data_IF_501162161951
#
_entry.id   IF_501162161951
#
_cell.length_a   1.000
_cell.length_b   1.000
_cell.length_c   1.000
_cell.angle_alpha   90.00
_cell.angle_beta   90.00
_cell.angle_gamma   90.00
#
_symmetry.space_group_name_H-M   'P 1'
#
loop_
_entity.id
_entity.type
_entity.pdbx_description
1 polymer ?
#
# COMPACT_ATOMS: atom_id res chain seq x y z
N UNK A 1 -14.60 70.15 14.57
CA UNK A 1 -16.02 69.67 14.02
C UNK A 1 -15.96 68.43 13.32
N UNK A 2 -16.45 67.27 13.87
CA UNK A 2 -17.13 66.27 12.93
C UNK A 2 -16.32 64.86 11.88
N UNK A 3 -16.36 63.97 12.06
CA UNK A 3 -17.62 62.95 12.75
C UNK A 3 -17.03 61.73 13.06
N UNK A 4 -16.91 61.07 14.07
CA UNK A 4 -17.25 59.72 14.56
C UNK A 4 -17.57 59.09 13.82
N UNK A 5 -17.05 57.68 12.61
CA UNK A 5 -17.72 56.90 12.01
C UNK A 5 -16.94 55.57 12.53
N UNK A 6 -17.91 55.04 13.78
CA UNK A 6 -18.05 53.55 13.99
C UNK A 6 -18.06 52.45 12.57
N UNK A 7 -17.05 51.60 12.61
CA UNK A 7 -17.13 50.66 11.58
C UNK A 7 -16.46 49.38 12.63
N UNK A 8 -17.50 48.63 12.54
CA UNK A 8 -18.05 47.61 13.32
C UNK A 8 -16.52 45.94 13.17
N UNK A 9 -16.05 45.78 13.85
CA UNK A 9 -14.99 45.13 13.54
C UNK A 9 -15.90 43.14 13.17
N UNK A 10 -15.66 43.02 12.18
CA UNK A 10 -16.64 41.52 11.59
C UNK A 10 -15.76 40.52 12.48
N UNK A 11 -16.34 39.64 13.35
CA UNK A 11 -16.27 38.42 13.63
C UNK A 11 -15.63 37.53 12.76
N UNK A 12 -14.63 36.84 12.58
CA UNK A 12 -14.07 36.30 11.34
C UNK A 12 -14.43 35.03 12.57
N UNK A 13 -15.38 34.33 12.83
CA UNK A 13 -15.41 32.95 13.32
C UNK A 13 -14.83 31.54 12.28
N UNK A 14 -13.85 31.31 12.82
CA UNK A 14 -12.97 30.54 12.38
C UNK A 14 -13.33 29.20 12.67
N UNK A 15 -13.75 28.65 11.59
CA UNK A 15 -13.94 26.98 11.20
C UNK A 15 -13.22 26.19 11.59
N UNK A 16 -13.35 25.96 12.69
CA UNK A 16 -11.92 24.25 12.93
C UNK A 16 -12.50 23.30 12.21
N UNK A 17 -11.28 22.94 11.06
CA UNK A 17 -11.29 21.79 9.97
C UNK A 17 -10.85 21.17 10.90
N UNK A 18 -11.76 19.42 11.48
CA UNK A 18 -11.28 18.89 11.79
C UNK A 18 -10.47 18.24 10.48
N UNK A 19 -9.03 18.04 11.29
CA UNK A 19 -8.31 17.42 10.34
C UNK A 19 -8.29 15.85 10.89
N UNK A 20 -8.83 15.04 9.77
CA UNK A 20 -8.65 13.41 10.38
C UNK A 20 -7.41 13.21 10.23
N UNK A 21 -6.61 13.26 11.59
CA UNK A 21 -5.51 12.03 11.90
C UNK A 21 -5.72 10.86 11.29
N UNK A 22 -4.67 10.17 10.47
CA UNK A 22 -5.11 9.15 9.71
C UNK A 22 -3.99 8.42 11.00
N UNK A 23 -4.15 7.56 11.55
CA UNK A 23 -3.49 6.73 12.67
C UNK A 23 -1.96 6.17 12.13
N UNK A 24 -1.12 6.25 12.16
CA UNK A 24 0.20 5.61 12.04
C UNK A 24 0.05 4.19 11.72
N UNK A 25 0.22 3.55 10.97
CA UNK A 25 0.47 2.12 10.64
C UNK A 25 1.08 1.63 12.18
N UNK A 26 0.52 0.51 12.16
CA UNK A 26 1.35 -0.61 13.53
C UNK A 26 2.92 -1.10 12.94
N UNK A 27 4.18 -0.42 14.10
CA UNK A 27 5.37 -0.36 13.81
C UNK A 27 5.58 -2.04 13.40
N UNK A 28 4.50 -2.92 13.70
CA UNK A 28 5.09 -4.16 13.01
C UNK A 28 3.98 -4.64 12.22
N UNK A 29 4.28 -4.87 10.78
CA UNK A 29 3.43 -5.25 9.84
C UNK A 29 3.93 -5.98 8.98
N UNK A 30 3.08 -6.19 8.00
CA UNK A 30 3.15 -7.13 6.98
C UNK A 30 3.04 -5.98 5.25
N UNK A 31 3.91 -5.97 4.55
CA UNK A 31 3.46 -5.19 3.19
C UNK A 31 3.98 -5.62 2.34
N UNK A 32 2.42 -6.07 1.01
CA UNK A 32 2.34 -7.04 -0.13
C UNK A 32 2.65 -5.69 -1.26
N UNK A 33 3.62 -5.98 -1.80
CA UNK A 33 3.91 -4.58 -2.64
C UNK A 33 4.18 -5.18 -3.78
N UNK A 34 2.99 -4.69 -4.77
CA UNK A 34 2.94 -5.02 -6.37
C UNK A 34 3.86 -4.19 -7.25
N UNK A 35 5.22 -4.31 -7.30
CA UNK A 35 5.51 -3.74 -8.24
C UNK A 35 5.26 -3.72 -9.96
N UNK A 36 5.02 -2.52 -10.45
CA UNK A 36 5.09 -2.62 -11.98
C UNK A 36 5.55 -1.69 -12.51
N UNK A 37 5.71 -2.10 -14.13
CA UNK A 37 6.18 -0.52 -14.86
C UNK A 37 5.17 0.26 -15.06
N UNK A 38 5.12 1.40 -15.20
CA UNK A 38 4.11 2.18 -15.54
C UNK A 38 3.12 1.87 -16.96
N UNK A 39 4.08 1.76 -18.07
CA UNK A 39 3.03 1.09 -19.22
C UNK A 39 2.95 -0.93 -18.60
N UNK A 40 1.32 -1.35 -18.24
CA UNK A 40 1.15 -2.85 -17.97
C UNK A 40 0.51 -3.01 -19.26
N UNK A 41 0.68 -4.75 -19.28
CA UNK A 41 0.13 -5.35 -20.45
C UNK A 41 -0.40 -5.83 -19.35
N UNK A 42 -1.39 -6.52 -20.35
CA UNK A 42 -2.89 -6.96 -19.73
C UNK A 42 -2.43 -8.22 -18.57
N UNK A 43 -1.17 -9.11 -18.54
CA UNK A 43 -1.33 -9.99 -17.79
C UNK A 43 -0.34 -9.44 -16.52
N UNK A 44 0.02 -8.30 -16.60
CA UNK A 44 -0.02 -7.42 -15.29
C UNK A 44 -0.78 -6.87 -14.22
N UNK A 45 -1.86 -5.84 -15.21
CA UNK A 45 -3.01 -5.80 -14.66
C UNK A 45 -3.50 -7.12 -14.03
N UNK A 46 -3.65 -8.28 -14.51
CA UNK A 46 -4.33 -9.45 -13.91
C UNK A 46 -3.25 -9.53 -12.84
N UNK A 47 -2.26 -9.79 -12.88
CA UNK A 47 -1.35 -10.29 -11.28
C UNK A 47 -1.74 -8.93 -10.67
N UNK A 48 -1.71 -8.05 -10.64
CA UNK A 48 -1.95 -6.61 -9.64
C UNK A 48 -3.45 -6.72 -9.25
N UNK A 49 -4.39 -7.01 -9.82
CA UNK A 49 -5.69 -6.95 -9.43
C UNK A 49 -5.83 -8.27 -8.50
N UNK A 50 -5.07 -9.47 -8.95
CA UNK A 50 -5.82 -10.71 -8.41
C UNK A 50 -4.57 -10.55 -7.12
N UNK A 51 -3.76 -10.03 -6.77
CA UNK A 51 -2.40 -9.71 -5.90
C UNK A 51 -3.58 -8.67 -4.84
N UNK A 52 -4.20 -7.49 -5.05
CA UNK A 52 -5.13 -7.25 -3.91
C UNK A 52 -6.39 -7.43 -3.97
N UNK A 53 -7.03 -8.49 -4.66
CA UNK A 53 -7.94 -9.34 -4.23
C UNK A 53 -7.91 -10.41 -2.66
N UNK A 54 -6.63 -10.92 -3.64
CA UNK A 54 -6.40 -11.96 -2.44
C UNK A 54 -5.75 -11.02 -1.23
N UNK A 55 -5.05 -9.86 -1.40
CA UNK A 55 -4.87 -9.23 0.26
C UNK A 55 -6.95 -9.07 0.60
N UNK A 56 -7.14 -8.42 -0.13
CA UNK A 56 -8.60 -7.57 0.64
C UNK A 56 -9.63 -8.91 1.34
N UNK A 57 -9.60 -9.77 0.69
CA UNK A 57 -10.23 -11.11 0.80
C UNK A 57 -9.90 -12.00 1.97
N UNK A 58 -8.91 -12.18 2.07
CA UNK A 58 -7.91 -12.56 2.76
C UNK A 58 -7.62 -11.92 4.22
N UNK A 59 -7.22 -10.82 4.21
CA UNK A 59 -6.86 -10.30 5.83
C UNK A 59 -7.76 -8.68 5.33
N UNK A 60 -8.48 -8.75 5.22
CA UNK A 60 -9.86 -7.46 5.72
C UNK A 60 -9.89 -6.77 7.12
N UNK A 61 -9.63 -7.53 7.94
CA UNK A 61 -9.71 -7.00 9.30
C UNK A 61 -8.03 -6.57 9.30
N UNK A 62 -7.41 -6.97 9.28
CA UNK A 62 -5.93 -6.76 9.56
C UNK A 62 -5.28 -5.54 8.33
N UNK A 63 -6.33 -5.37 7.26
CA UNK A 63 -6.37 -3.97 6.36
C UNK A 63 -6.72 -3.09 7.51
N UNK A 64 -7.53 -3.28 7.89
CA UNK A 64 -8.58 -2.15 8.98
C UNK A 64 -7.38 -1.40 10.19
N UNK A 65 -7.01 -2.80 10.45
CA UNK A 65 -6.03 -2.13 11.66
C UNK A 65 -4.44 -2.16 11.17
N UNK A 66 -4.47 -1.91 9.87
CA UNK A 66 -2.82 -2.08 9.41
C UNK A 66 -1.59 -3.17 9.41
N UNK A 67 -1.95 -3.84 10.01
CA UNK A 67 -1.04 -5.09 10.33
C UNK A 67 -0.65 -5.68 9.09
N UNK A 68 -1.79 -5.83 7.79
CA UNK A 68 -1.33 -6.23 6.73
C UNK A 68 -1.46 -4.88 5.66
N UNK A 69 -0.52 -4.72 5.03
CA UNK A 69 -0.70 -3.43 3.53
C UNK A 69 -0.65 -4.25 2.19
N UNK A 70 -1.30 -3.28 1.47
CA UNK A 70 -1.40 -3.75 0.20
C UNK A 70 -1.22 -2.25 -0.36
N UNK A 71 0.35 -2.31 -1.76
CA UNK A 71 0.39 -1.03 -2.40
C UNK A 71 1.11 -1.54 -3.75
N UNK A 72 0.67 -0.81 -4.64
CA UNK A 72 1.22 -0.80 -6.01
C UNK A 72 2.44 0.26 -5.96
N UNK A 73 3.62 -0.20 -6.72
CA UNK A 73 4.63 0.20 -7.13
C UNK A 73 5.10 0.61 -8.56
N UNK A 74 5.06 1.90 -9.07
CA UNK A 74 5.58 2.28 -10.28
C UNK A 74 7.22 2.02 -10.17
N UNK A 75 7.92 1.23 -10.59
CA UNK A 75 9.44 1.16 -9.90
C UNK A 75 10.15 1.46 -11.43
N UNK A 76 9.16 1.95 -12.17
CA UNK A 76 10.00 3.03 -13.01
C UNK A 76 10.05 4.65 -12.85
N UNK A 77 9.13 5.01 -11.83
CA UNK A 77 9.20 6.80 -11.09
C UNK A 77 10.20 6.81 -10.05
N UNK A 78 10.71 8.04 -10.02
CA UNK A 78 12.18 8.27 -10.16
C UNK A 78 11.85 7.98 -8.36
N UNK A 79 11.20 8.44 -7.73
CA UNK A 79 10.93 8.17 -6.20
C UNK A 79 11.04 6.70 -5.75
N UNK A 80 10.60 6.00 -6.32
CA UNK A 80 10.59 4.69 -6.43
C UNK A 80 11.77 3.67 -6.84
N UNK A 81 13.13 4.11 -7.27
CA UNK A 81 14.08 3.80 -7.82
C UNK A 81 14.90 2.60 -6.87
N UNK A 82 15.49 3.61 -5.26
CA UNK A 82 15.71 2.93 -4.27
C UNK A 82 15.13 1.88 -3.59
N UNK A 83 13.89 1.98 -3.72
CA UNK A 83 13.25 0.69 -3.30
C UNK A 83 13.14 -0.19 -4.32
N UNK A 84 12.98 0.01 -4.96
CA UNK A 84 13.16 -1.27 -6.65
C UNK A 84 14.35 -1.70 -6.28
N UNK A 85 15.75 -1.30 -5.89
CA UNK A 85 16.64 -1.36 -6.21
C UNK A 85 17.06 -2.44 -4.61
N UNK A 86 16.43 -2.16 -3.57
CA UNK A 86 16.58 -2.60 -2.52
C UNK A 86 16.02 -4.07 -2.75
N UNK A 87 14.81 -4.33 -3.37
CA UNK A 87 14.18 -5.41 -3.60
C UNK A 87 14.84 -6.23 -4.57
N UNK A 88 15.69 -5.59 -5.32
CA UNK A 88 16.33 -6.09 -6.96
C UNK A 88 15.22 -6.73 -7.34
N UNK A 89 14.11 -5.25 -7.91
CA UNK A 89 13.29 -5.57 -9.04
C UNK A 89 13.20 -5.26 -10.18
N UNK A 90 13.31 -5.92 -11.38
CA UNK A 90 13.94 -5.79 -12.76
C UNK A 90 12.67 -5.80 -13.37
N UNK A 91 11.30 -6.28 -12.93
CA UNK A 91 10.30 -6.49 -13.84
C UNK A 91 9.02 -6.45 -13.11
N UNK A 92 7.44 -6.93 -13.26
CA UNK A 92 6.86 -7.38 -12.52
C UNK A 92 7.32 -8.17 -11.07
N UNK A 93 6.70 -7.66 -9.96
CA UNK A 93 7.31 -8.46 -8.98
C UNK A 93 6.14 -8.61 -7.53
N UNK A 94 5.79 -9.41 -6.95
CA UNK A 94 4.69 -9.39 -6.00
C UNK A 94 5.85 -9.87 -4.33
N UNK A 95 6.09 -8.29 -3.78
CA UNK A 95 7.30 -9.09 -2.80
C UNK A 95 6.21 -8.44 -1.44
N UNK A 96 6.64 -9.76 -0.69
CA UNK A 96 6.06 -9.93 0.97
C UNK A 96 7.00 -9.25 1.76
N UNK A 97 6.90 -8.48 2.32
CA UNK A 97 8.05 -7.67 3.49
C UNK A 97 7.11 -8.05 4.68
N UNK A 98 8.09 -8.58 5.61
CA UNK A 98 7.86 -8.38 7.40
C UNK A 98 8.52 -7.24 8.02
N UNK A 99 7.85 -6.54 8.55
CA UNK A 99 8.63 -4.92 9.33
C UNK A 99 8.65 -5.67 10.66
N UNK A 100 9.32 -5.55 11.32
CA UNK A 100 9.28 -5.39 12.71
C UNK A 100 10.07 -4.15 13.29
N UNK A 101 9.73 -3.51 14.58
CA UNK A 101 10.07 -1.97 14.89
C UNK A 101 10.38 -1.57 14.03
N UNK A 102 9.43 -0.88 12.93
CA UNK A 102 9.46 -0.63 11.82
C UNK A 102 10.70 -0.66 10.84
N UNK A 103 11.30 -1.50 10.85
CA UNK A 103 12.46 -2.04 9.90
C UNK A 103 11.82 -3.55 9.41
N UNK A 104 12.36 -3.42 8.38
CA UNK A 104 12.45 -4.79 7.02
C UNK A 104 13.14 -5.83 8.12
N UNK A 105 12.44 -6.68 8.69
CA UNK A 105 13.26 -8.12 9.07
C UNK A 105 13.49 -9.73 8.39
N UNK A 106 12.30 -9.49 7.26
CA UNK A 106 12.71 -10.90 6.17
C UNK A 106 11.28 -10.13 4.92
N UNK A 107 11.72 -10.41 4.00
CA UNK A 107 11.23 -10.50 2.61
C UNK A 107 11.13 -11.39 1.81
N UNK A 108 10.28 -12.01 1.07
CA UNK A 108 10.20 -12.64 -0.10
C UNK A 108 9.21 -12.16 -1.77
N UNK A 109 10.31 -12.54 -2.70
CA UNK A 109 9.64 -12.47 -3.93
C UNK A 109 8.43 -13.78 -4.75
N UNK A 110 7.73 -13.50 -4.98
CA UNK A 110 6.45 -14.64 -5.02
C UNK A 110 6.35 -15.18 -6.26
N UNK A 111 7.99 -15.32 -7.10
CA UNK A 111 7.88 -15.73 -8.40
C UNK A 111 7.13 -16.90 -9.20
N UNK A 112 5.93 -17.30 -8.59
CA UNK A 112 4.84 -18.12 -8.72
C UNK A 112 4.11 -16.98 -9.55
N UNK A 113 3.85 -15.83 -9.10
CA UNK A 113 2.54 -15.47 -9.60
C UNK A 113 2.58 -15.20 -11.00
N UNK A 114 3.94 -15.40 -11.76
CA UNK A 114 3.77 -15.51 -13.25
C UNK A 114 3.32 -17.22 -14.35
N UNK A 115 3.47 -18.10 -13.01
CA UNK A 115 2.89 -19.46 -13.28
C UNK A 115 1.73 -19.96 -13.01
N UNK A 116 1.03 -18.91 -11.70
CA UNK A 116 -0.01 -18.82 -11.56
C UNK A 116 -1.40 -18.10 -11.89
N UNK A 117 -1.21 -16.99 -12.57
CA UNK A 117 -1.86 -15.96 -13.63
C UNK A 117 -2.95 -16.60 -13.80
N UNK A 118 -2.93 -17.56 -14.15
CA UNK A 118 -4.11 -18.00 -15.85
C UNK A 118 -4.95 -18.94 -14.86
N UNK A 119 -4.68 -18.95 -13.58
CA UNK A 119 -5.42 -19.95 -12.65
C UNK A 119 -5.86 -19.04 -11.59
N UNK A 120 -6.62 -18.28 -11.63
CA UNK A 120 -7.32 -16.90 -10.51
C UNK A 120 -7.09 -17.52 -9.21
N UNK A 121 -8.27 -18.55 -9.08
CA UNK A 121 -8.29 -19.29 -7.32
C UNK A 121 -6.75 -20.02 -6.95
N UNK A 122 -5.92 -20.37 -7.87
CA UNK A 122 -4.68 -20.84 -7.25
C UNK A 122 -3.46 -19.64 -7.07
N UNK A 123 -4.18 -18.59 -7.66
CA UNK A 123 -3.11 -17.22 -7.57
C UNK A 123 -3.39 -16.83 -6.46
N UNK A 124 -4.81 -16.44 -5.89
CA UNK A 124 -5.66 -16.26 -4.85
C UNK A 124 -5.03 -16.99 -3.66
N UNK A 125 -5.36 -18.20 -3.66
CA UNK A 125 -5.05 -19.35 -2.68
C UNK A 125 -2.89 -18.80 -2.47
N UNK A 126 -2.46 -19.00 -3.31
CA UNK A 126 -0.84 -18.93 -3.32
C UNK A 126 -0.45 -17.52 -2.74
N UNK A 127 -0.83 -16.70 -2.79
CA UNK A 127 -0.63 -14.92 -2.12
C UNK A 127 -1.30 -15.32 -0.28
N UNK A 128 -2.13 -15.82 -0.36
CA UNK A 128 -2.75 -16.20 0.76
C UNK A 128 -2.24 -16.32 1.61
N UNK A 129 -1.49 -18.04 1.18
CA UNK A 129 -0.67 -18.82 1.96
C UNK A 129 0.64 -18.17 2.43
N UNK A 130 1.18 -17.59 1.25
CA UNK A 130 2.48 -16.71 1.41
C UNK A 130 2.37 -15.39 1.95
N UNK A 131 1.20 -14.80 2.47
CA UNK A 131 1.03 -13.73 3.78
C UNK A 131 1.22 -14.12 4.41
N UNK A 132 -0.08 -15.13 5.12
CA UNK A 132 -0.20 -15.77 6.41
C UNK A 132 1.04 -16.47 6.75
N UNK A 133 1.90 -16.89 6.44
CA UNK A 133 3.58 -16.88 6.94
C UNK A 133 4.74 -16.10 7.43
N UNK A 134 3.94 -14.81 6.68
CA UNK A 134 4.52 -13.55 7.51
C UNK A 134 3.32 -12.44 8.68
N UNK A 135 2.41 -13.31 9.06
CA UNK A 135 1.51 -12.67 9.93
C UNK A 135 1.39 -13.99 11.36
N UNK A 136 2.04 -14.61 11.23
CA UNK A 136 2.46 -15.11 12.22
C UNK A 136 3.28 -15.00 13.13
#
# INVERSE_FOLDING_TARGET
>A
MYRFTLMTIVAFSSLLGSTAIAAEPPADRVVAMYFHRTERCPTCKMMGAYSEEAIKTGFAEKLKDGTVEFRYIDFQKKENVALAKAYKVTGPALIIAKIEDNKVAKYTDLKDIWTKVREKPKFIKYVQENVTGFTQ
#
